data_IF_408057525952
#
_entry.id   IF_408057525952
#
_cell.length_a   1.000
_cell.length_b   1.000
_cell.length_c   1.000
_cell.angle_alpha   90.00
_cell.angle_beta   90.00
_cell.angle_gamma   90.00
#
_symmetry.space_group_name_H-M   'P 1'
#
loop_
_entity.id
_entity.type
_entity.pdbx_description
1 polymer ?
#
# COMPACT_ATOMS: atom_id res chain seq x y z
N UNK A 1 -21.00 -7.03 5.29
CA UNK A 1 -20.25 -6.03 5.60
C UNK A 1 -19.78 -6.28 7.09
N UNK A 2 -19.33 -7.58 7.70
CA UNK A 2 -18.34 -7.21 9.17
C UNK A 2 -18.49 -5.34 9.70
N UNK A 3 -18.37 -5.58 10.46
CA UNK A 3 -18.28 -3.91 11.87
C UNK A 3 -16.63 -3.60 11.14
N UNK A 4 -15.86 -4.85 11.71
CA UNK A 4 -14.30 -4.82 11.37
C UNK A 4 -14.22 -4.40 9.83
N UNK A 5 -14.68 -4.99 9.11
CA UNK A 5 -14.29 -4.42 7.53
C UNK A 5 -14.97 -3.06 7.34
N UNK A 6 -15.41 -2.52 8.12
CA UNK A 6 -15.80 -1.07 8.06
C UNK A 6 -14.94 -0.07 9.19
N UNK A 7 -13.85 -0.33 10.06
CA UNK A 7 -13.10 0.67 10.86
C UNK A 7 -11.82 0.13 10.08
N UNK A 8 -11.77 -0.94 8.98
CA UNK A 8 -10.50 -0.92 8.83
C UNK A 8 -10.49 -0.31 7.49
N UNK A 9 -11.34 0.42 6.62
CA UNK A 9 -11.89 0.78 5.39
C UNK A 9 -11.84 2.14 5.83
N UNK A 10 -12.10 2.38 7.05
CA UNK A 10 -12.07 4.17 7.46
C UNK A 10 -10.53 4.22 8.02
N UNK A 11 -9.88 3.61 8.22
CA UNK A 11 -8.46 3.40 8.33
C UNK A 11 -7.32 3.91 7.33
N UNK A 12 -7.77 3.15 6.43
CA UNK A 12 -7.24 3.25 5.43
C UNK A 12 -7.33 4.58 4.30
N UNK A 13 -8.73 4.96 4.76
CA UNK A 13 -9.02 6.38 4.32
C UNK A 13 -8.68 7.57 4.87
N UNK A 14 -8.33 7.10 6.30
CA UNK A 14 -7.71 8.49 7.08
C UNK A 14 -6.21 8.42 6.54
N UNK A 15 -5.83 7.43 6.44
CA UNK A 15 -4.11 7.11 5.91
C UNK A 15 -4.40 8.13 4.48
N UNK A 16 -4.94 7.86 3.84
CA UNK A 16 -4.49 8.01 2.54
C UNK A 16 -4.65 9.24 2.25
N UNK A 17 -5.98 10.19 3.02
CA UNK A 17 -6.12 11.57 3.31
C UNK A 17 -4.74 12.45 4.12
N UNK A 18 -3.80 11.39 4.38
CA UNK A 18 -2.75 12.48 5.16
C UNK A 18 -1.25 12.78 4.29
N UNK A 19 -1.31 12.32 3.14
CA UNK A 19 -0.39 11.98 1.77
C UNK A 19 -0.96 13.10 1.27
N UNK A 20 0.86 13.74 1.19
CA UNK A 20 1.01 14.73 0.10
C UNK A 20 0.74 14.50 -1.20
N UNK A 21 0.60 15.39 -1.95
CA UNK A 21 -0.10 15.89 -3.54
C UNK A 21 0.89 14.86 -4.40
N UNK A 22 2.09 14.29 -4.28
CA UNK A 22 3.60 13.66 -4.54
C UNK A 22 3.15 12.15 -4.62
N UNK A 23 2.71 11.78 -3.33
CA UNK A 23 2.44 10.46 -2.20
C UNK A 23 0.93 10.10 -2.82
N UNK A 24 0.12 11.27 -3.10
CA UNK A 24 -1.23 10.68 -3.62
C UNK A 24 -1.21 10.34 -5.29
N UNK A 25 -0.51 11.05 -6.22
CA UNK A 25 -0.40 10.40 -7.22
C UNK A 25 -0.03 9.37 -7.62
N UNK A 26 1.32 8.83 -6.45
CA UNK A 26 1.87 7.59 -6.49
C UNK A 26 1.20 6.80 -6.16
N UNK A 27 0.45 6.82 -4.91
CA UNK A 27 -0.44 5.50 -4.31
C UNK A 27 -1.37 5.45 -5.42
N UNK A 28 -2.35 6.27 -5.95
CA UNK A 28 -3.56 6.03 -7.04
C UNK A 28 -2.70 5.26 -8.16
N UNK A 29 -1.69 5.72 -9.08
CA UNK A 29 -0.99 4.97 -10.23
C UNK A 29 -0.34 3.36 -9.64
N UNK A 30 0.01 2.86 -8.19
CA UNK A 30 0.05 2.00 -7.91
C UNK A 30 -1.17 1.22 -7.39
N UNK A 31 -2.04 2.27 -7.07
CA UNK A 31 -3.14 1.51 -6.81
C UNK A 31 -4.33 0.63 -8.45
N UNK A 32 -4.13 1.47 -9.07
CA UNK A 32 -4.66 1.46 -10.55
C UNK A 32 -3.94 0.25 -11.09
N UNK A 33 -2.92 0.21 -11.02
CA UNK A 33 -1.94 -0.72 -12.16
C UNK A 33 -2.60 -1.98 -10.97
N UNK A 34 -2.73 -2.55 -9.48
CA UNK A 34 -3.43 -3.66 -9.12
C UNK A 34 -4.14 -3.86 -9.28
N UNK A 35 -5.20 -2.78 -9.23
CA UNK A 35 -6.83 -3.09 -9.25
C UNK A 35 -6.80 -3.89 -11.34
N UNK A 36 -6.30 -3.25 -12.25
CA UNK A 36 -6.11 -4.30 -13.42
C UNK A 36 -5.33 -4.93 -13.62
N UNK A 37 -4.36 -5.48 -12.71
CA UNK A 37 -3.80 -6.74 -12.82
C UNK A 37 -3.98 -8.18 -12.53
N UNK A 38 -3.21 -9.13 -13.49
CA UNK A 38 -3.76 -10.10 -13.52
C UNK A 38 -3.45 -10.63 -11.74
N UNK A 39 -3.91 -12.13 -11.79
CA UNK A 39 -4.04 -13.18 -10.58
C UNK A 39 -2.40 -13.28 -10.20
N UNK A 40 -1.27 -13.21 -10.92
CA UNK A 40 -0.49 -13.51 -10.64
C UNK A 40 0.67 -12.00 -10.85
N UNK A 41 0.33 -11.33 -11.41
CA UNK A 41 1.16 -9.61 -11.49
C UNK A 41 0.71 -9.42 -9.80
N UNK A 42 -0.56 -9.60 -9.20
CA UNK A 42 -1.27 -8.86 -8.08
C UNK A 42 -0.23 -9.55 -7.15
N UNK A 43 -0.12 -10.70 -7.17
CA UNK A 43 1.22 -11.40 -6.23
C UNK A 43 1.99 -10.96 -6.02
N UNK A 44 3.12 -10.79 -7.35
CA UNK A 44 4.63 -10.24 -7.53
C UNK A 44 4.39 -8.46 -7.12
N UNK A 45 3.28 -8.33 -7.09
CA UNK A 45 2.96 -6.71 -6.84
C UNK A 45 2.97 -6.86 -5.19
N UNK A 46 2.50 -7.40 -4.37
CA UNK A 46 2.44 -8.08 -3.08
C UNK A 46 4.13 -7.83 -2.60
N UNK A 47 4.42 -9.38 -3.21
CA UNK A 47 5.22 -9.75 -2.56
C UNK A 47 6.61 -8.36 -2.66
N UNK A 48 6.48 -8.01 -3.62
CA UNK A 48 7.69 -6.73 -4.02
C UNK A 48 7.50 -5.42 -2.87
N UNK A 49 6.54 -4.77 -2.42
CA UNK A 49 6.01 -4.54 -1.66
C UNK A 49 6.51 -5.02 -0.13
N UNK A 50 5.80 -5.59 0.01
CA UNK A 50 6.58 -6.34 1.62
C UNK A 50 8.11 -6.38 1.23
N UNK A 51 8.78 -6.77 0.20
CA UNK A 51 10.37 -7.06 0.45
C UNK A 51 10.68 -5.28 0.31
N UNK A 52 9.95 -4.42 -0.10
CA UNK A 52 10.40 -2.83 0.30
C UNK A 52 10.20 -2.16 1.55
N UNK A 53 9.31 -2.89 2.05
CA UNK A 53 9.23 -2.26 3.47
C UNK A 53 10.11 -3.03 4.70
N UNK A 54 10.40 -4.37 4.20
CA UNK A 54 11.00 -5.02 5.02
C UNK A 54 12.35 -4.25 5.16
N UNK A 55 12.95 -3.97 3.42
CA UNK A 55 14.75 -3.16 3.05
C UNK A 55 14.32 -2.11 4.12
N UNK A 56 13.27 -1.16 4.02
CA UNK A 56 13.05 0.11 4.49
C UNK A 56 13.19 0.50 6.43
N UNK A 57 12.94 -1.19 6.79
CA UNK A 57 12.64 -1.29 8.31
C UNK A 57 14.26 -1.70 9.05
N UNK A 58 14.87 -2.51 7.73
CA UNK A 58 16.22 -3.23 8.51
C UNK A 58 17.53 -1.83 8.36
N UNK A 59 17.13 -0.93 7.26
CA UNK A 59 18.54 -0.12 7.06
C UNK A 59 17.96 1.04 8.40
N UNK A 60 16.88 1.26 8.95
CA UNK A 60 16.74 2.36 10.62
C UNK A 60 17.65 0.88 11.57
N UNK A 61 17.70 0.47 12.01
CA UNK A 61 18.69 -0.17 12.64
C UNK A 61 20.36 -0.51 12.75
N UNK A 62 20.92 0.10 12.08
CA UNK A 62 22.21 0.53 11.61
C UNK A 62 22.94 2.22 11.32
N UNK A 63 22.17 2.84 12.04
CA UNK A 63 22.87 3.91 11.77
C UNK A 63 22.66 4.62 13.27
#
# INVERSE_FOLDING_TARGET
MEQEDIVTAARLLLGFAKLSKTEVRQFTTSMNQYLFASPLARRQMIKMWEEELHSLSTKRTDS
#
